data_IF_656744287917
#
_entry.id   IF_656744287917
#
_cell.length_a   1.000
_cell.length_b   1.000
_cell.length_c   1.000
_cell.angle_alpha   90.00
_cell.angle_beta   90.00
_cell.angle_gamma   90.00
#
_symmetry.space_group_name_H-M   'P 1'
#
loop_
_entity.id
_entity.type
_entity.pdbx_description
1 polymer ?
#
# COMPACT_ATOMS: atom_id res chain seq x y z
N UNK A 1 8.11 10.09 12.23
CA UNK A 1 6.66 11.00 12.52
C UNK A 1 7.34 12.54 12.11
N UNK A 2 8.35 13.08 12.70
CA UNK A 2 8.64 14.33 12.33
C UNK A 2 8.90 14.45 11.23
N UNK A 3 9.30 13.35 10.34
CA UNK A 3 10.05 13.85 9.39
C UNK A 3 9.23 13.81 7.96
N UNK A 4 7.84 13.29 8.12
CA UNK A 4 6.23 12.78 7.84
C UNK A 4 5.70 14.53 7.83
N UNK A 5 5.64 14.82 9.06
CA UNK A 5 5.01 15.91 9.18
C UNK A 5 5.72 17.33 8.60
N UNK A 6 7.05 17.37 8.42
CA UNK A 6 7.92 18.25 8.05
C UNK A 6 7.63 18.34 6.65
N UNK A 7 7.66 16.89 6.24
CA UNK A 7 7.48 17.24 4.24
C UNK A 7 6.37 17.58 3.74
N UNK A 8 4.88 16.97 5.01
CA UNK A 8 3.53 17.08 4.89
C UNK A 8 3.44 18.88 4.44
N UNK A 9 4.39 19.53 5.96
CA UNK A 9 4.51 21.35 6.07
C UNK A 9 5.21 21.60 4.43
N UNK A 10 6.08 21.60 4.23
CA UNK A 10 6.96 22.29 2.71
C UNK A 10 6.00 21.84 1.56
N UNK A 11 5.78 20.38 1.52
CA UNK A 11 4.76 20.21 0.25
C UNK A 11 4.11 21.22 0.21
N UNK A 12 2.70 21.39 1.46
CA UNK A 12 2.14 22.13 1.52
C UNK A 12 2.08 23.74 1.38
N UNK A 13 2.87 24.24 1.61
CA UNK A 13 3.66 25.85 1.28
C UNK A 13 3.88 25.65 -0.05
N UNK A 14 4.58 24.97 -0.69
CA UNK A 14 5.02 24.97 -2.23
C UNK A 14 3.75 24.65 -3.22
N UNK A 15 2.64 24.20 -2.51
CA UNK A 15 1.20 23.58 -3.20
C UNK A 15 0.55 25.04 -2.96
N UNK A 16 0.55 26.19 -1.92
CA UNK A 16 0.04 27.06 -1.64
C UNK A 16 0.58 28.03 -2.60
N UNK A 17 1.33 27.81 -3.18
CA UNK A 17 2.03 29.13 -4.02
C UNK A 17 1.30 29.76 -5.03
N UNK A 18 1.04 30.60 -5.78
CA UNK A 18 0.11 31.19 -6.96
C UNK A 18 0.34 30.24 -8.22
N UNK A 19 1.97 30.06 -8.40
CA UNK A 19 2.65 29.48 -9.32
C UNK A 19 2.48 28.08 -9.32
N UNK A 20 2.02 27.30 -8.72
CA UNK A 20 1.37 26.34 -7.89
C UNK A 20 -0.09 25.71 -8.76
N UNK A 21 -0.16 26.67 -8.87
CA UNK A 21 -2.16 26.54 -9.47
C UNK A 21 -2.04 27.48 -10.70
N UNK A 22 -2.88 26.26 -12.07
CA UNK A 22 -3.13 26.52 -13.30
C UNK A 22 -3.95 28.02 -13.70
N UNK A 23 -4.55 28.45 -12.37
CA UNK A 23 -5.10 29.71 -12.77
C UNK A 23 -4.11 30.93 -11.95
N UNK A 24 -3.06 31.01 -11.63
CA UNK A 24 -2.19 31.76 -10.83
C UNK A 24 -2.92 31.77 -9.56
N UNK A 25 -4.23 31.44 -8.99
CA UNK A 25 -4.70 32.26 -7.58
C UNK A 25 -3.82 31.19 -6.30
N UNK A 26 -3.80 31.44 -5.09
CA UNK A 26 -3.68 31.03 -3.78
C UNK A 26 -4.46 29.92 -3.60
N UNK A 27 -3.98 28.46 -3.79
CA UNK A 27 -4.65 27.52 -3.37
C UNK A 27 -5.60 27.09 -1.95
N UNK A 28 -6.63 27.44 -1.65
CA UNK A 28 -6.26 27.43 0.25
C UNK A 28 -6.00 26.15 0.42
N UNK A 29 -5.56 26.42 2.19
CA UNK A 29 -5.41 25.89 3.02
C UNK A 29 -5.36 23.98 2.81
N UNK A 30 -6.76 24.09 3.33
CA UNK A 30 -7.04 22.82 3.05
C UNK A 30 -7.18 21.63 1.91
N UNK A 31 -6.97 22.78 0.59
CA UNK A 31 -6.78 21.70 -0.60
C UNK A 31 -5.54 21.29 -0.48
N UNK A 32 -4.86 22.03 -0.68
CA UNK A 32 -2.96 22.12 -0.52
C UNK A 32 -2.55 21.55 0.69
N UNK A 33 -3.06 21.18 1.66
CA UNK A 33 -2.84 20.33 2.68
C UNK A 33 -2.83 19.01 2.26
N UNK A 34 -4.60 18.85 1.95
CA UNK A 34 -5.41 17.60 1.41
C UNK A 34 -4.21 16.82 0.28
N UNK A 35 -3.87 17.47 -0.47
CA UNK A 35 -3.17 17.34 -1.50
C UNK A 35 -1.57 16.51 -1.15
N UNK A 36 -1.31 17.44 -0.48
CA UNK A 36 0.16 17.24 0.11
C UNK A 36 0.45 16.31 1.47
N UNK A 37 -0.70 16.43 1.94
CA UNK A 37 -0.79 14.99 2.84
C UNK A 37 -1.20 13.63 1.95
N UNK A 38 -1.72 13.40 0.82
CA UNK A 38 -2.49 12.51 -0.17
C UNK A 38 -1.34 11.87 -0.88
N UNK A 39 -0.31 12.84 -1.34
CA UNK A 39 0.86 12.65 -2.23
C UNK A 39 1.86 12.38 -1.26
N UNK A 40 2.40 12.92 0.00
CA UNK A 40 3.39 12.11 0.73
C UNK A 40 3.22 10.65 1.48
N UNK A 41 1.82 10.94 2.08
CA UNK A 41 1.37 9.59 2.38
C UNK A 41 0.90 8.14 1.22
N UNK A 42 1.10 8.67 0.09
CA UNK A 42 0.86 7.76 -0.92
C UNK A 42 -0.64 7.19 -1.15
N UNK A 43 -1.51 8.04 -1.14
CA UNK A 43 -3.49 8.12 -0.80
C UNK A 43 -3.48 8.03 -2.27
N UNK A 44 -3.60 9.31 -2.68
CA UNK A 44 -4.30 9.20 -4.24
C UNK A 44 -5.87 9.59 -3.93
N UNK A 45 -6.07 9.89 -3.08
CA UNK A 45 -7.42 10.76 -2.85
C UNK A 45 -7.34 12.23 -3.54
N UNK A 46 -8.15 12.57 -3.92
CA UNK A 46 -8.08 14.19 -4.27
C UNK A 46 -9.94 15.25 -4.08
N UNK A 47 -9.39 16.07 -3.90
CA UNK A 47 -10.33 17.15 -3.52
C UNK A 47 -10.20 18.53 -4.74
N UNK A 48 -9.71 18.44 -5.33
CA UNK A 48 -9.01 19.11 -6.73
C UNK A 48 -8.98 18.08 -7.78
N UNK A 49 -9.68 18.53 -9.07
CA UNK A 49 -9.04 17.64 -10.49
C UNK A 49 -7.41 17.83 -10.62
N UNK A 50 -7.07 16.55 -10.79
CA UNK A 50 -5.40 16.91 -10.54
C UNK A 50 -4.61 17.27 -11.80
N UNK A 51 -5.73 17.21 -12.96
CA UNK A 51 -4.99 17.71 -14.43
C UNK A 51 -5.36 18.81 -14.45
N UNK A 52 -6.23 19.27 -14.33
CA UNK A 52 -6.60 20.74 -14.65
C UNK A 52 -6.20 21.85 -13.30
N UNK A 53 -5.97 21.74 -12.00
CA UNK A 53 -6.07 22.43 -11.12
C UNK A 53 -4.47 22.71 -11.40
N UNK A 54 -3.44 22.14 -11.26
CA UNK A 54 -1.87 22.04 -10.65
C UNK A 54 -1.45 22.61 -12.08
N UNK A 55 -0.89 23.82 -12.07
CA UNK A 55 0.34 24.04 -12.99
C UNK A 55 1.23 22.83 -13.13
N UNK A 56 2.14 23.18 -14.00
CA UNK A 56 3.65 22.11 -14.64
C UNK A 56 4.12 22.55 -13.02
N UNK A 57 5.18 22.94 -12.68
CA UNK A 57 4.80 23.24 -10.92
C UNK A 57 4.62 22.51 -10.41
N UNK A 58 3.06 22.80 -9.62
CA UNK A 58 2.34 22.24 -9.19
C UNK A 58 2.69 20.51 -9.47
N UNK A 59 2.14 20.47 -10.49
CA UNK A 59 2.44 18.63 -10.64
C UNK A 59 3.87 18.17 -10.30
N UNK A 60 5.05 18.82 -10.55
CA UNK A 60 6.14 18.42 -10.31
C UNK A 60 6.50 18.48 -8.68
N UNK A 61 5.99 19.02 -7.80
CA UNK A 61 5.62 19.46 -6.82
C UNK A 61 5.16 17.82 -5.94
N UNK A 62 3.78 17.68 -6.61
CA UNK A 62 3.15 16.23 -6.32
C UNK A 62 4.17 15.38 -6.65
N UNK A 63 4.37 15.14 -7.76
CA UNK A 63 5.40 14.07 -7.93
C UNK A 63 6.53 13.97 -7.40
N UNK A 64 7.35 14.82 -7.16
CA UNK A 64 8.36 14.35 -5.78
C UNK A 64 7.93 14.00 -4.81
N UNK A 65 6.82 15.09 -4.00
CA UNK A 65 5.57 14.42 -2.89
C UNK A 65 5.36 12.76 -3.09
N UNK A 66 5.02 12.13 -3.99
CA UNK A 66 4.91 10.84 -3.76
C UNK A 66 5.79 10.21 -4.13
N UNK A 67 7.20 10.38 -4.78
CA UNK A 67 8.17 9.61 -5.32
C UNK A 67 8.93 9.47 -3.59
N UNK A 68 9.12 10.69 -2.96
CA UNK A 68 9.39 10.97 -1.10
C UNK A 68 8.76 10.17 -0.70
N UNK A 69 7.67 10.24 -0.23
CA UNK A 69 6.51 9.36 0.32
C UNK A 69 6.89 7.55 -0.12
N UNK A 70 6.75 7.34 -1.43
CA UNK A 70 6.88 6.14 -1.71
C UNK A 70 7.87 5.50 -1.04
N UNK A 71 9.33 5.93 -1.51
CA UNK A 71 10.94 5.57 -1.17
C UNK A 71 11.21 5.43 0.23
N UNK A 72 10.45 6.58 0.81
CA UNK A 72 10.37 7.19 2.32
C UNK A 72 9.99 5.57 3.13
N UNK A 73 8.62 5.47 2.55
CA UNK A 73 8.03 4.70 3.89
C UNK A 73 8.92 3.45 3.58
N UNK A 74 8.90 2.73 2.49
CA UNK A 74 9.51 1.02 2.01
C UNK A 74 11.05 1.78 2.70
N UNK A 75 11.67 2.55 2.88
CA UNK A 75 13.35 2.83 3.95
C UNK A 75 12.85 2.63 5.29
N UNK A 76 11.50 3.34 5.48
CA UNK A 76 11.62 3.39 7.19
C UNK A 76 10.98 1.72 7.77
N UNK A 77 10.36 1.63 6.92
CA UNK A 77 9.95 0.26 7.04
C UNK A 77 11.14 -0.88 7.06
N UNK A 78 11.84 -1.02 5.94
CA UNK A 78 13.09 -2.30 5.90
C UNK A 78 14.18 -1.82 7.29
N UNK A 79 14.18 -0.61 7.70
CA UNK A 79 15.19 0.07 8.53
C UNK A 79 14.26 -0.62 10.07
N UNK A 80 13.48 -0.31 10.27
CA UNK A 80 12.41 -0.80 11.10
C UNK A 80 12.63 -2.52 11.18
N UNK A 81 12.20 -3.13 10.26
CA UNK A 81 12.53 -4.73 10.72
C UNK A 81 13.80 -4.87 10.87
N UNK A 82 14.66 -4.06 9.88
CA UNK A 82 16.07 -4.89 10.28
C UNK A 82 16.32 -4.60 11.98
N UNK A 83 16.40 -3.02 12.77
CA UNK A 83 16.10 -3.01 13.63
C UNK A 83 15.33 -4.03 15.01
N UNK A 84 13.67 -4.28 14.42
CA UNK A 84 13.50 -5.44 15.52
C UNK A 84 13.83 -6.79 15.48
N UNK A 85 14.29 -7.03 14.24
CA UNK A 85 15.95 -8.28 14.20
C UNK A 85 16.42 -8.34 15.31
N UNK A 86 17.58 -7.19 15.15
CA UNK A 86 18.80 -7.19 16.13
C UNK A 86 18.30 -7.28 17.65
N UNK A 87 17.40 -7.14 17.89
CA UNK A 87 16.52 -6.82 19.22
C UNK A 87 15.80 -8.61 19.52
N UNK A 88 15.52 -8.93 19.03
CA UNK A 88 14.94 -9.94 18.89
C UNK A 88 15.93 -11.44 18.75
N UNK A 89 16.60 -12.10 19.74
CA UNK A 89 17.68 -12.76 19.95
C UNK A 89 18.29 -13.76 18.84
N UNK A 90 19.20 -14.13 19.08
CA UNK A 90 20.08 -15.13 17.75
C UNK A 90 18.94 -15.91 17.19
N UNK A 91 17.89 -16.78 18.13
CA UNK A 91 17.31 -17.54 17.26
C UNK A 91 16.03 -16.84 16.59
N UNK A 92 15.83 -16.12 16.45
CA UNK A 92 14.96 -15.10 15.45
C UNK A 92 15.63 -14.64 14.31
N UNK A 93 17.19 -14.19 14.60
CA UNK A 93 18.28 -13.39 13.74
C UNK A 93 18.19 -14.65 12.27
N UNK A 94 18.35 -16.04 13.37
CA UNK A 94 18.25 -17.21 12.24
C UNK A 94 17.39 -17.29 11.40
N UNK A 95 16.01 -17.03 11.98
CA UNK A 95 14.85 -16.73 11.31
C UNK A 95 14.71 -15.67 10.01
N UNK A 96 14.86 -14.52 10.48
CA UNK A 96 15.13 -13.25 9.36
C UNK A 96 16.32 -13.67 8.41
N UNK A 97 17.52 -14.47 8.91
CA UNK A 97 18.22 -14.63 8.35
C UNK A 97 18.30 -15.34 6.58
N UNK A 98 17.01 -16.66 7.03
CA UNK A 98 16.83 -16.82 5.81
C UNK A 98 15.92 -16.02 4.82
N UNK A 99 16.07 -14.47 4.57
CA UNK A 99 15.80 -13.63 3.74
C UNK A 99 17.03 -13.17 3.15
N UNK A 100 18.02 -12.79 4.46
CA UNK A 100 19.17 -11.97 3.92
C UNK A 100 20.39 -13.33 3.75
N UNK A 101 21.22 -12.83 3.00
CA UNK A 101 22.03 -13.84 2.29
C UNK A 101 23.10 -14.23 3.82
N UNK A 102 23.45 -15.33 3.99
CA UNK A 102 24.30 -16.12 5.67
C UNK A 102 25.94 -15.83 4.99
N UNK A 103 26.20 -16.05 3.54
CA UNK A 103 27.64 -15.69 3.14
C UNK A 103 28.24 -14.83 3.99
N UNK A 104 27.35 -13.37 3.87
CA UNK A 104 28.28 -11.94 4.57
C UNK A 104 28.46 -11.98 6.12
N UNK A 105 27.81 -13.36 6.94
CA UNK A 105 27.92 -13.02 8.45
C UNK A 105 28.88 -13.98 8.60
N UNK A 106 29.69 -14.79 7.64
CA UNK A 106 31.04 -15.43 9.00
C UNK A 106 32.63 -15.11 8.69
N UNK A 107 32.66 -13.28 8.15
CA UNK A 107 33.56 -13.22 8.46
C UNK A 107 33.56 -12.41 9.40
N UNK A 108 33.57 -12.31 10.19
CA UNK A 108 34.48 -11.51 11.71
C UNK A 108 33.73 -11.73 12.79
N UNK A 109 34.33 -12.72 13.24
CA UNK A 109 34.30 -12.54 14.90
C UNK A 109 35.03 -11.76 15.57
N UNK A 110 34.42 -11.15 16.60
CA UNK A 110 35.16 -9.69 17.47
C UNK A 110 34.57 -8.79 17.29
N UNK A 111 34.41 -8.14 18.45
CA UNK A 111 34.08 -6.64 18.86
C UNK A 111 32.74 -5.93 17.88
N UNK A 112 32.07 -5.30 18.81
CA UNK A 112 30.93 -4.37 18.04
C UNK A 112 29.72 -4.79 17.99
N UNK A 113 28.91 -4.81 19.51
CA UNK A 113 27.47 -4.84 19.33
C UNK A 113 26.86 -3.71 19.37
N UNK A 114 27.07 -2.44 19.19
CA UNK A 114 26.54 -1.24 19.01
C UNK A 114 26.34 -0.96 17.85
N UNK A 115 25.10 -0.56 17.31
CA UNK A 115 24.49 0.01 15.88
C UNK A 115 24.63 -0.64 14.80
N UNK A 116 23.76 -0.49 13.65
CA UNK A 116 23.38 -0.77 12.37
C UNK A 116 24.76 0.03 11.83
N UNK A 117 26.11 -0.49 10.85
CA UNK A 117 26.94 0.29 10.06
C UNK A 117 26.17 1.88 9.11
N UNK A 118 26.73 2.73 9.41
CA UNK A 118 26.31 3.71 8.39
C UNK A 118 26.41 3.16 6.78
N UNK A 119 26.60 2.24 6.43
CA UNK A 119 27.44 1.78 5.04
C UNK A 119 26.54 0.75 5.22
N UNK A 120 25.74 -0.37 5.52
CA UNK A 120 24.67 -1.31 5.85
C UNK A 120 23.71 -0.21 5.24
N UNK A 121 23.56 0.87 5.90
CA UNK A 121 21.57 1.54 6.15
C UNK A 121 22.25 2.23 4.38
N UNK A 122 23.29 2.47 3.91
CA UNK A 122 23.50 3.44 2.74
C UNK A 122 23.78 2.39 1.43
N UNK A 123 24.09 0.64 1.57
CA UNK A 123 23.62 -0.15 0.72
C UNK A 123 22.33 -0.63 0.35
N UNK A 124 21.90 -0.61 2.00
CA UNK A 124 20.26 -1.21 1.35
C UNK A 124 19.49 0.13 0.65
N UNK A 125 19.61 1.66 1.01
CA UNK A 125 18.64 2.65 0.89
C UNK A 125 19.27 3.00 -0.77
N UNK A 126 20.48 2.55 -1.23
CA UNK A 126 21.14 2.24 -2.33
C UNK A 126 20.29 0.97 -3.36
N UNK A 127 19.85 -0.04 -2.92
CA UNK A 127 18.98 -1.38 -3.52
C UNK A 127 17.83 -1.11 -3.42
N UNK A 128 17.11 -0.20 -3.07
CA UNK A 128 15.89 0.12 -2.79
C UNK A 128 15.84 0.78 -3.77
N UNK A 129 16.32 2.13 -4.29
CA UNK A 129 16.48 3.62 -5.06
C UNK A 129 16.21 2.77 -6.25
N UNK A 130 17.30 2.03 -6.28
CA UNK A 130 17.78 1.80 -7.91
C UNK A 130 16.47 0.40 -8.46
N UNK A 131 15.84 -0.10 -7.28
CA UNK A 131 14.81 -1.04 -7.61
C UNK A 131 13.86 -0.60 -8.45
N UNK A 132 13.74 0.70 -7.40
CA UNK A 132 12.23 1.55 -7.56
C UNK A 132 12.52 2.15 -8.72
N UNK A 133 13.59 2.55 -9.56
CA UNK A 133 14.03 3.16 -10.47
C UNK A 133 13.86 2.55 -12.08
N UNK A 134 14.76 1.33 -11.81
CA UNK A 134 14.45 0.34 -12.91
C UNK A 134 13.32 -0.21 -12.88
N UNK A 135 11.95 -0.38 -12.00
CA UNK A 135 11.10 -1.30 -12.36
C UNK A 135 9.95 0.13 -12.48
N UNK A 136 9.64 1.34 -12.55
CA UNK A 136 9.60 2.45 -12.99
C UNK A 136 9.60 3.05 -14.29
N UNK A 137 10.70 3.05 -14.94
CA UNK A 137 11.62 3.25 -16.14
C UNK A 137 11.05 2.03 -16.75
N UNK A 138 11.12 0.52 -16.34
CA UNK A 138 9.98 -0.34 -17.25
C UNK A 138 9.31 -0.27 -17.60
N UNK A 139 7.95 0.48 -16.66
CA UNK A 139 6.62 0.48 -16.64
C UNK A 139 6.55 1.81 -17.79
N UNK A 140 7.34 3.01 -17.63
CA UNK A 140 7.18 3.64 -18.03
C UNK A 140 7.75 3.64 -19.66
N UNK A 141 8.47 2.86 -19.78
CA UNK A 141 8.93 2.16 -21.57
C UNK A 141 8.03 1.50 -22.21
N UNK A 142 6.47 1.05 -21.30
CA UNK A 142 5.88 0.76 -22.08
C UNK A 142 4.27 1.64 -22.32
N UNK A 143 4.21 2.33 -21.06
CA UNK A 143 2.99 2.92 -21.04
C UNK A 143 3.03 4.47 -21.69
N UNK A 144 4.64 5.79 -22.22
CA UNK A 144 5.06 6.26 -23.45
C UNK A 144 4.36 5.86 -24.31
N UNK A 145 5.34 4.50 -25.66
CA UNK A 145 4.47 4.40 -26.76
C UNK A 145 3.27 4.25 -26.22
N UNK A 146 1.71 3.63 -25.64
CA UNK A 146 1.02 3.64 -25.42
C UNK A 146 0.07 5.03 -25.46
N UNK A 147 0.35 5.77 -24.83
CA UNK A 147 -0.06 7.38 -25.00
C UNK A 147 0.38 8.13 -26.11
N UNK A 148 1.33 7.52 -27.34
CA UNK A 148 1.81 8.50 -28.26
C UNK A 148 0.95 7.56 -29.24
N UNK A 149 0.53 6.37 -29.10
CA UNK A 149 -0.54 5.85 -29.95
C UNK A 149 -2.18 6.29 -29.78
N UNK A 150 -2.27 6.99 -28.77
CA UNK A 150 -3.05 7.57 -28.00
C UNK A 150 -3.46 9.08 -28.71
N UNK A 151 -2.34 9.80 -29.15
CA UNK A 151 -2.26 10.76 -29.95
C UNK A 151 -2.28 12.05 -28.88
N UNK A 152 -0.85 11.68 -28.22
CA UNK A 152 -0.70 12.76 -27.43
C UNK A 152 0.74 13.07 -27.97
N UNK A 153 1.52 14.26 -27.39
CA UNK A 153 2.80 14.96 -27.91
C UNK A 153 3.45 14.21 -27.23
N UNK A 154 4.71 14.13 -27.80
CA UNK A 154 6.08 13.10 -27.54
C UNK A 154 6.22 14.41 -25.81
N UNK A 155 6.30 15.23 -25.40
CA UNK A 155 6.54 15.78 -24.40
C UNK A 155 5.55 15.56 -23.07
N UNK A 156 3.90 15.81 -23.75
CA UNK A 156 3.55 15.29 -22.83
C UNK A 156 2.94 13.93 -22.42
N UNK A 157 3.49 13.14 -23.67
CA UNK A 157 3.38 11.52 -23.46
C UNK A 157 4.32 11.22 -22.42
N UNK A 158 5.46 11.82 -22.76
CA UNK A 158 6.88 11.34 -21.49
C UNK A 158 6.90 12.02 -19.97
N UNK A 159 5.90 13.21 -20.15
CA UNK A 159 6.03 13.63 -18.62
C UNK A 159 4.47 12.71 -17.96
N UNK A 160 3.70 12.12 -18.57
CA UNK A 160 2.34 12.04 -18.14
C UNK A 160 3.04 10.13 -17.78
N UNK A 161 3.34 9.67 -18.88
CA UNK A 161 3.66 8.56 -18.76
C UNK A 161 4.66 8.03 -17.91
N UNK A 162 6.10 8.63 -17.51
CA UNK A 162 6.37 8.93 -17.00
C UNK A 162 5.78 9.18 -15.39
N UNK A 163 5.05 9.75 -15.28
CA UNK A 163 3.95 10.51 -13.81
C UNK A 163 3.22 8.80 -13.58
N UNK A 164 2.55 8.60 -14.24
CA UNK A 164 1.93 7.55 -14.14
C UNK A 164 2.54 6.25 -13.91
N UNK A 165 3.92 5.99 -14.67
CA UNK A 165 4.75 4.79 -13.77
C UNK A 165 5.42 4.74 -12.44
N UNK A 166 5.68 5.98 -12.18
CA UNK A 166 5.52 6.50 -10.70
C UNK A 166 4.66 5.83 -9.89
N UNK A 167 3.57 6.54 -9.78
CA UNK A 167 2.04 6.54 -9.21
C UNK A 167 1.69 5.38 -9.38
N UNK A 168 1.55 4.31 -10.13
CA UNK A 168 1.64 2.86 -10.61
C UNK A 168 2.34 2.36 -9.32
N UNK A 169 3.53 2.52 -9.83
CA UNK A 169 4.62 2.22 -8.41
C UNK A 169 4.71 1.89 -7.36
N UNK A 170 4.11 3.61 -6.76
CA UNK A 170 4.47 4.18 -5.95
C UNK A 170 3.13 3.76 -4.79
N UNK A 171 1.57 2.97 -5.65
CA UNK A 171 0.40 2.63 -5.42
C UNK A 171 0.06 3.95 -5.05
N UNK A 172 0.28 5.07 -5.09
CA UNK A 172 -0.28 6.17 -5.42
C UNK A 172 -1.83 6.70 -5.97
N UNK A 173 -2.35 6.57 -6.87
CA UNK A 173 -3.22 6.71 -7.98
C UNK A 173 -3.66 7.53 -8.04
N UNK A 174 -2.43 8.88 -8.42
CA UNK A 174 -2.58 10.34 -8.88
C UNK A 174 -2.72 9.91 -10.90
N UNK A 175 -3.70 10.31 -11.59
CA UNK A 175 -4.05 10.78 -12.74
C UNK A 175 -3.26 11.67 -13.44
N UNK A 176 -2.75 12.30 -14.37
CA UNK A 176 -2.53 13.60 -14.71
C UNK A 176 -2.97 13.94 -16.40
N UNK A 177 -4.04 12.98 -16.45
CA UNK A 177 -5.03 13.12 -17.63
C UNK A 177 -6.33 13.76 -17.46
N UNK A 178 -6.87 14.50 -18.07
CA UNK A 178 -7.71 15.00 -18.48
C UNK A 178 -9.25 14.27 -17.81
N UNK A 179 -9.11 13.05 -18.48
CA UNK A 179 -10.45 11.71 -18.64
C UNK A 179 -9.92 10.91 -17.28
N UNK A 180 -9.23 10.83 -16.45
CA UNK A 180 -8.43 9.88 -15.82
C UNK A 180 -7.95 8.62 -16.79
N UNK A 181 -8.10 7.44 -16.28
CA UNK A 181 -7.67 6.34 -17.20
C UNK A 181 -9.16 5.23 -17.73
N UNK A 182 -10.53 6.07 -18.06
CA UNK A 182 -11.75 5.60 -17.91
C UNK A 182 -11.70 5.49 -19.84
N UNK A 183 -10.52 5.91 -20.76
CA UNK A 183 -10.34 6.33 -22.07
C UNK A 183 -10.00 4.53 -22.24
N UNK A 184 -8.90 4.29 -21.58
CA UNK A 184 -8.29 3.22 -21.78
C UNK A 184 -8.66 1.43 -20.79
N UNK A 185 -10.04 1.44 -20.17
CA UNK A 185 -10.93 0.65 -19.81
C UNK A 185 -10.51 -0.94 -20.50
N UNK A 186 -10.89 -0.33 -22.05
CA UNK A 186 -10.71 -1.65 -23.32
C UNK A 186 -9.19 -1.71 -23.42
N UNK A 187 -8.12 -1.06 -23.23
CA UNK A 187 -6.53 -1.61 -23.26
C UNK A 187 -6.19 -2.27 -22.61
N UNK A 188 -6.01 -3.63 -22.90
CA UNK A 188 -5.27 -4.83 -21.95
C UNK A 188 -3.98 -4.47 -21.83
N UNK A 189 -3.05 -3.06 -22.76
CA UNK A 189 -1.89 -3.26 -22.42
C UNK A 189 -1.81 -2.10 -21.18
N UNK A 190 -2.45 -1.03 -21.27
CA UNK A 190 -2.30 -0.04 -20.20
C UNK A 190 -2.94 -0.53 -18.96
N UNK A 191 -4.12 -1.08 -18.63
CA UNK A 191 -4.20 -1.96 -17.74
C UNK A 191 -3.66 -3.09 -16.93
N UNK A 192 -3.25 -3.95 -17.96
CA UNK A 192 -2.08 -4.84 -17.05
C UNK A 192 -0.69 -4.32 -16.60
N UNK A 193 -0.58 -3.05 -17.74
CA UNK A 193 1.07 -2.78 -16.73
C UNK A 193 0.75 -1.56 -15.86
N UNK A 194 -0.63 -0.78 -15.62
CA UNK A 194 0.00 -0.13 -14.42
C UNK A 194 -0.70 -1.46 -13.11
N UNK A 195 -1.55 -2.21 -13.49
CA UNK A 195 -1.70 -3.29 -12.63
C UNK A 195 -0.73 -3.74 -12.29
N UNK A 196 0.50 -4.28 -12.96
CA UNK A 196 1.89 -5.36 -12.63
C UNK A 196 2.05 -4.09 -12.03
N UNK A 197 2.64 -2.72 -12.21
CA UNK A 197 3.36 -1.30 -11.36
C UNK A 197 2.61 -2.06 -9.20
N UNK A 198 1.44 -1.47 -9.47
CA UNK A 198 0.76 -1.54 -8.53
C UNK A 198 0.60 -2.87 -7.57
N UNK A 199 0.57 -3.78 -8.23
CA UNK A 199 1.15 -5.22 -7.89
C UNK A 199 2.32 -5.42 -7.30
N UNK A 200 3.50 -4.75 -7.84
CA UNK A 200 4.77 -5.00 -7.83
C UNK A 200 5.30 -4.23 -5.77
N UNK A 201 4.43 -2.90 -6.41
CA UNK A 201 4.86 -1.91 -5.23
C UNK A 201 3.88 -2.91 -4.08
N UNK A 202 2.69 -3.06 -4.27
CA UNK A 202 1.59 -3.72 -3.24
C UNK A 202 2.58 -5.16 -2.28
N UNK A 203 3.16 -5.55 -2.75
CA UNK A 203 3.90 -6.75 -2.61
C UNK A 203 5.02 -6.19 -0.94
N UNK A 204 5.59 -5.60 -1.79
CA UNK A 204 6.77 -5.08 -0.33
C UNK A 204 8.39 -5.59 -1.44
N UNK A 205 8.95 -4.61 -0.92
CA UNK A 205 10.82 -4.87 -1.29
C UNK A 205 11.28 -6.02 -1.09
N UNK A 206 10.62 -6.56 0.49
CA UNK A 206 11.73 -7.68 0.51
C UNK A 206 11.29 -9.09 -0.06
N UNK A 207 9.75 -9.00 -0.34
CA UNK A 207 9.26 -10.48 -0.88
C UNK A 207 9.54 -10.15 -2.51
N UNK A 208 9.65 -9.12 -3.51
CA UNK A 208 10.05 -8.80 -4.87
C UNK A 208 11.63 -9.49 -4.61
N UNK A 209 12.32 -8.99 -4.07
CA UNK A 209 14.05 -9.41 -3.73
C UNK A 209 13.91 -10.78 -3.51
N UNK A 210 13.53 -11.06 -2.31
CA UNK A 210 13.24 -13.43 -2.65
C UNK A 210 12.72 -13.94 -3.52
N UNK A 211 11.56 -13.65 -3.91
CA UNK A 211 11.19 -13.90 -5.21
C UNK A 211 12.28 -13.59 -6.17
N UNK A 212 12.76 -12.58 -6.84
CA UNK A 212 13.76 -12.39 -8.08
C UNK A 212 15.16 -13.60 -7.87
N UNK A 213 15.84 -13.90 -6.95
CA UNK A 213 16.33 -14.90 -5.72
C UNK A 213 16.32 -15.68 -6.28
N UNK A 214 15.21 -16.36 -5.80
CA UNK A 214 14.25 -17.52 -6.09
C UNK A 214 14.21 -18.16 -7.56
N UNK A 215 13.52 -17.09 -8.16
CA UNK A 215 13.63 -17.23 -9.80
C UNK A 215 15.69 -17.49 -10.61
N UNK A 216 16.06 -16.89 -9.98
CA UNK A 216 17.69 -16.88 -10.17
C UNK A 216 18.07 -17.92 -9.93
N UNK A 217 18.19 -18.43 -8.39
CA UNK A 217 18.57 -20.00 -8.27
C UNK A 217 17.26 -20.79 -9.18
N UNK A 218 16.82 -20.65 -9.59
CA UNK A 218 16.05 -22.23 -10.35
C UNK A 218 16.36 -22.14 -11.60
N UNK A 219 16.67 -20.82 -12.37
CA UNK A 219 17.19 -20.51 -13.53
C UNK A 219 18.99 -20.89 -13.36
N UNK A 220 19.45 -20.62 -12.48
CA UNK A 220 20.78 -21.12 -12.82
C UNK A 220 20.69 -22.87 -12.20
N UNK A 221 19.72 -23.66 -11.50
CA UNK A 221 19.65 -25.01 -11.62
C UNK A 221 19.95 -26.07 -12.62
N UNK A 222 18.81 -25.29 -13.47
CA UNK A 222 18.35 -25.66 -14.76
C UNK A 222 20.03 -25.63 -15.79
N UNK A 223 20.85 -24.77 -15.06
CA UNK A 223 22.19 -25.22 -16.00
C UNK A 223 23.57 -25.82 -15.68
N UNK A 224 22.98 -26.10 -14.25
CA UNK A 224 24.25 -26.04 -13.29
C UNK A 224 24.25 -27.35 -12.45
N UNK A 225 22.95 -27.91 -12.27
CA UNK A 225 22.44 -29.18 -11.83
C UNK A 225 23.13 -28.40 -10.06
N UNK A 226 23.01 -27.68 -9.22
CA UNK A 226 23.36 -27.21 -8.05
C UNK A 226 22.39 -27.55 -6.94
N UNK A 227 22.97 -28.05 -6.33
CA UNK A 227 21.88 -28.46 -5.04
C UNK A 227 21.28 -27.09 -3.94
N UNK A 228 21.31 -26.04 -3.98
CA UNK A 228 21.35 -25.20 -3.59
C UNK A 228 19.09 -24.51 -2.86
N UNK A 229 19.21 -24.80 -2.01
CA UNK A 229 17.40 -24.59 -2.06
C UNK A 229 17.18 -23.20 -1.33
N UNK A 230 17.37 -22.20 -2.66
CA UNK A 230 16.50 -21.21 -2.38
C UNK A 230 15.00 -21.07 -2.46
N UNK A 231 14.63 -21.42 -0.76
CA UNK A 231 13.27 -21.61 -0.09
C UNK A 231 12.51 -20.10 0.01
N UNK A 232 11.79 -19.71 -0.72
CA UNK A 232 10.94 -18.15 -0.09
C UNK A 232 10.68 -18.28 1.02
N UNK A 233 10.84 -17.49 1.76
CA UNK A 233 10.89 -17.61 3.57
C UNK A 233 9.41 -17.60 3.83
N UNK A 234 8.65 -17.98 4.60
CA UNK A 234 7.47 -17.84 5.23
C UNK A 234 6.58 -16.55 4.96
N UNK A 235 7.28 -15.49 4.84
CA UNK A 235 6.64 -14.24 5.57
C UNK A 235 6.53 -13.64 3.96
N UNK A 236 6.91 -14.14 2.42
CA UNK A 236 6.86 -14.01 1.02
C UNK A 236 5.84 -14.82 0.58
N UNK A 237 5.97 -16.38 1.39
CA UNK A 237 5.07 -17.32 1.25
C UNK A 237 3.67 -16.69 1.64
N UNK A 238 3.08 -16.15 2.93
CA UNK A 238 2.03 -15.65 3.40
C UNK A 238 1.42 -14.93 2.42
N UNK A 239 2.69 -13.83 2.19
CA UNK A 239 2.28 -12.50 1.39
C UNK A 239 1.68 -12.56 0.11
N UNK A 240 2.21 -13.87 -0.43
CA UNK A 240 2.21 -13.66 -2.20
C UNK A 240 0.72 -14.73 -2.27
N UNK A 241 0.68 -15.90 -1.15
CA UNK A 241 -0.45 -16.68 -1.46
C UNK A 241 -1.93 -16.07 -1.24
N UNK A 242 -1.56 -14.58 0.43
CA UNK A 242 -2.66 -13.98 0.73
C UNK A 242 -3.46 -12.94 -0.30
N UNK A 243 -2.01 -12.45 -1.01
CA UNK A 243 -2.20 -11.23 -2.10
C UNK A 243 -2.92 -12.12 -3.27
N UNK A 244 -2.94 -13.60 -3.36
CA UNK A 244 -3.32 -13.62 -4.72
C UNK A 244 -5.05 -14.12 -4.81
N UNK A 245 -5.01 -14.96 -3.46
CA UNK A 245 -6.49 -15.74 -3.12
C UNK A 245 -7.43 -13.79 -2.67
N UNK A 246 -6.96 -12.57 -2.22
CA UNK A 246 -7.63 -11.65 -1.97
C UNK A 246 -7.97 -11.10 -3.31
N UNK A 247 -6.88 -11.08 -4.58
CA UNK A 247 -7.47 -10.95 -5.80
C UNK A 247 -8.39 -11.30 -6.28
N UNK A 248 -8.26 -13.07 -6.30
CA UNK A 248 -9.04 -13.81 -7.44
C UNK A 248 -10.32 -13.54 -6.71
N UNK A 249 -10.52 -13.63 -5.18
CA UNK A 249 -11.91 -13.68 -4.73
C UNK A 249 -12.14 -11.80 -5.17
N UNK A 250 -11.75 -11.18 -4.54
CA UNK A 250 -12.22 -9.79 -5.11
C UNK A 250 -12.62 -9.51 -6.82
N UNK A 251 -11.92 -9.82 -7.69
CA UNK A 251 -12.37 -9.67 -9.08
C UNK A 251 -13.84 -10.76 -9.60
N UNK A 252 -13.71 -11.95 -8.63
CA UNK A 252 -14.65 -13.05 -8.79
C UNK A 252 -16.46 -11.94 -8.12
N UNK A 253 -15.81 -11.76 -7.04
CA UNK A 253 -17.15 -11.03 -6.34
C UNK A 253 -17.46 -9.72 -6.54
N UNK A 254 -16.46 -8.86 -7.50
CA UNK A 254 -17.24 -7.69 -8.18
C UNK A 254 -17.74 -7.72 -10.04
N UNK A 255 -16.76 -8.91 -10.37
CA UNK A 255 -17.76 -9.82 -11.51
C UNK A 255 -19.02 -9.64 -11.34
N UNK A 256 -19.36 -10.46 -10.23
CA UNK A 256 -20.97 -11.50 -10.26
C UNK A 256 -21.26 -10.46 -9.56
N UNK A 257 -21.14 -9.22 -9.07
CA UNK A 257 -22.04 -7.95 -8.89
C UNK A 257 -22.26 -7.06 -9.91
N UNK A 258 -21.39 -6.55 -10.15
CA UNK A 258 -21.03 -5.24 -11.37
C UNK A 258 -21.63 -6.03 -12.74
N UNK A 259 -21.49 -7.21 -12.89
CA UNK A 259 -22.03 -7.95 -14.43
C UNK A 259 -22.61 -6.88 -15.68
N UNK A 260 -23.89 -6.79 -14.91
CA UNK A 260 -25.65 -6.14 -15.21
C UNK A 260 -25.50 -4.75 -15.17
N UNK A 261 -24.59 -4.23 -14.36
CA UNK A 261 -24.63 -2.96 -13.93
C UNK A 261 -23.88 -1.88 -15.76
N UNK A 262 -24.83 -1.48 -16.07
CA UNK A 262 -24.75 -0.28 -17.00
C UNK A 262 -23.74 0.60 -16.58
N UNK A 263 -23.83 1.21 -16.00
CA UNK A 263 -22.86 2.31 -15.26
C UNK A 263 -21.30 2.15 -14.89
N UNK A 264 -21.20 0.66 -15.05
CA UNK A 264 -20.03 0.16 -14.84
C UNK A 264 -19.64 -0.79 -15.52
N UNK A 265 -19.64 -2.10 -15.09
CA UNK A 265 -18.91 -3.47 -16.20
C UNK A 265 -19.87 -3.36 -17.08
N UNK A 266 -21.14 -3.48 -17.13
CA UNK A 266 -22.22 -3.61 -18.03
C UNK A 266 -22.29 -3.16 -19.43
N UNK A 267 -21.69 -1.79 -19.10
CA UNK A 267 -21.25 -1.07 -20.11
C UNK A 267 -20.47 -1.31 -21.33
N UNK A 268 -19.51 -2.07 -20.67
CA UNK A 268 -18.13 -3.27 -21.77
C UNK A 268 -18.51 -4.05 -22.32
N UNK A 269 -18.03 -4.19 -23.63
CA UNK A 269 -17.52 -5.39 -24.39
C UNK A 269 -17.87 -6.42 -23.25
N UNK A 270 -18.19 -8.15 -23.01
CA UNK A 270 -18.09 -8.90 -22.28
C UNK A 270 -17.02 -9.59 -22.09
N UNK A 271 -15.94 -9.75 -23.21
CA UNK A 271 -14.78 -10.15 -22.87
C UNK A 271 -13.68 -8.96 -22.35
N UNK A 272 -13.66 -7.90 -22.10
CA UNK A 272 -13.25 -6.88 -21.32
C UNK A 272 -13.64 -6.93 -19.82
N UNK A 273 -15.05 -7.02 -19.53
CA UNK A 273 -15.69 -7.02 -18.01
C UNK A 273 -14.53 -7.99 -16.92
N UNK A 274 -14.09 -9.30 -16.91
CA UNK A 274 -13.37 -9.79 -16.08
C UNK A 274 -11.75 -9.17 -15.93
N UNK A 275 -11.05 -8.80 -17.31
CA UNK A 275 -10.00 -7.79 -16.97
C UNK A 275 -10.15 -6.32 -16.27
N UNK A 276 -11.33 -5.52 -16.35
CA UNK A 276 -11.63 -4.50 -15.51
C UNK A 276 -12.46 -4.84 -14.15
N UNK A 277 -13.09 -6.45 -13.82
CA UNK A 277 -13.36 -6.61 -12.50
C UNK A 277 -11.83 -7.03 -11.99
N UNK A 278 -10.64 -7.91 -12.46
CA UNK A 278 -9.88 -8.04 -11.93
C UNK A 278 -8.65 -6.69 -11.75
N UNK A 279 -9.03 -5.70 -12.38
CA UNK A 279 -8.35 -4.38 -11.93
C UNK A 279 -8.90 -3.93 -10.77
N UNK A 280 -10.29 -3.81 -11.06
CA UNK A 280 -10.91 -2.90 -9.78
C UNK A 280 -10.62 -3.98 -8.16
N UNK A 281 -10.71 -5.06 -8.46
CA UNK A 281 -9.98 -6.08 -7.11
C UNK A 281 -8.15 -5.72 -6.76
N UNK A 282 -7.58 -5.35 -8.02
CA UNK A 282 -5.93 -5.08 -7.93
C UNK A 282 -5.91 -3.68 -7.59
N UNK A 283 -6.54 -2.30 -7.94
CA UNK A 283 -6.75 -0.62 -7.18
C UNK A 283 -7.13 -1.00 -6.22
N UNK A 284 -8.60 -1.43 -5.23
CA UNK A 284 -8.60 -2.19 -4.16
C UNK A 284 -7.96 -2.19 -3.15
N UNK A 285 -6.57 -2.82 -3.56
CA UNK A 285 -5.58 -3.12 -2.47
C UNK A 285 -4.65 -2.16 -2.59
N UNK A 286 -4.79 -0.46 -2.47
CA UNK A 286 -4.04 0.54 -1.89
C UNK A 286 -3.81 0.78 -3.40
N UNK A 287 -4.16 0.85 -4.97
CA UNK A 287 -3.60 1.03 -6.25
C UNK A 287 -4.33 2.37 -6.58
N UNK A 288 -5.43 3.16 -6.05
CA UNK A 288 -6.29 3.75 -6.08
C UNK A 288 -6.57 4.50 -7.78
N UNK A 289 -6.28 3.76 -8.52
CA UNK A 289 -6.75 3.91 -10.37
C UNK A 289 -7.79 3.31 -10.49
N UNK A 290 -8.91 3.99 -11.35
CA UNK A 290 -10.21 3.26 -11.65
C UNK A 290 -10.00 3.59 -13.19
N UNK A 291 -10.90 2.48 -13.58
CA UNK A 291 -11.09 3.18 -15.50
C UNK A 291 -12.61 2.95 -15.48
N UNK A 292 -13.17 2.70 -14.12
CA UNK A 292 -14.95 3.03 -14.05
C UNK A 292 -15.43 3.77 -12.47
N UNK A 293 -16.43 4.46 -13.02
CA UNK A 293 -16.73 4.82 -11.71
C UNK A 293 -17.13 4.33 -10.94
N UNK A 294 -16.12 4.66 -9.72
CA UNK A 294 -16.90 3.85 -8.20
C UNK A 294 -17.83 4.58 -7.35
N UNK A 295 -18.92 5.52 -7.59
CA UNK A 295 -19.65 5.98 -7.14
C UNK A 295 -20.91 5.62 -7.90
N UNK A 296 -20.73 4.81 -9.13
CA UNK A 296 -21.66 4.07 -9.65
C UNK A 296 -21.74 2.97 -9.16
N UNK A 297 -21.04 1.95 -8.43
CA UNK A 297 -21.39 1.13 -8.29
C UNK A 297 -22.29 0.63 -7.15
N UNK A 298 -22.49 -0.93 -7.17
CA UNK A 298 -23.66 -1.01 -6.48
C UNK A 298 -22.94 -1.18 -4.85
N UNK A 299 -23.80 -0.84 -3.74
CA UNK A 299 -23.56 -0.76 -2.22
C UNK A 299 -22.88 -2.42 -2.31
N UNK A 300 -23.73 -3.57 -2.50
CA UNK A 300 -22.38 -4.81 -1.84
C UNK A 300 -21.29 -4.67 -2.53
N UNK A 301 -21.14 -4.44 -3.40
CA UNK A 301 -19.99 -4.06 -4.61
C UNK A 301 -18.57 -2.49 -3.51
N UNK A 302 -19.05 -1.83 -3.23
CA UNK A 302 -18.48 -0.99 -2.35
C UNK A 302 -18.58 -1.47 -1.30
N UNK A 303 -19.31 -2.18 -0.54
CA UNK A 303 -18.66 -3.44 1.04
C UNK A 303 -17.29 -4.31 0.66
N UNK A 304 -17.82 -5.29 -0.59
CA UNK A 304 -16.40 -5.85 -1.03
C UNK A 304 -15.25 -5.23 -1.15
N UNK A 305 -15.25 -3.69 -1.74
CA UNK A 305 -14.02 -2.87 -1.83
C UNK A 305 -14.05 -2.73 -0.31
N UNK A 306 -14.82 -1.68 -0.05
CA UNK A 306 -14.39 -1.51 1.79
C UNK A 306 -13.48 -2.47 2.76
N UNK A 307 -13.94 -4.03 2.24
CA UNK A 307 -13.51 -5.20 3.28
C UNK A 307 -11.65 -5.26 2.41
N UNK A 308 -11.86 -5.21 1.36
CA UNK A 308 -10.04 -5.46 0.51
C UNK A 308 -9.44 -4.14 0.47
N UNK A 309 -10.19 -2.92 0.54
CA UNK A 309 -9.22 -1.82 0.85
C UNK A 309 -8.58 -1.76 2.48
N UNK A 310 -9.36 -2.45 3.33
CA UNK A 310 -8.84 -2.88 4.60
C UNK A 310 -7.66 -3.50 5.05
N UNK A 311 -7.95 -4.49 4.35
CA UNK A 311 -6.79 -5.28 4.56
C UNK A 311 -5.83 -4.77 2.80
N UNK A 312 -4.77 -3.78 3.10
CA UNK A 312 -3.88 -3.07 2.03
C UNK A 312 -3.37 -4.06 1.81
N UNK A 313 -1.73 -3.89 1.54
CA UNK A 313 -0.91 -4.83 0.93
C UNK A 313 0.11 -5.15 1.76
N UNK A 314 1.38 -5.58 1.44
CA UNK A 314 2.53 -6.72 2.10
C UNK A 314 3.02 -5.83 3.17
N UNK A 315 3.94 -6.35 4.34
CA UNK A 315 4.52 -5.49 4.98
C UNK A 315 6.05 -4.59 4.23
N UNK A 316 6.44 -3.73 4.33
CA UNK A 316 7.59 -3.06 4.10
C UNK A 316 7.15 -2.88 2.24
N UNK A 317 6.06 -2.41 2.47
CA UNK A 317 5.54 -2.25 0.94
C UNK A 317 5.08 -0.42 0.79
N UNK A 318 4.73 -0.13 -0.34
CA UNK A 318 4.23 0.99 -0.93
C UNK A 318 2.85 1.34 -0.38
N UNK A 319 2.14 -0.03 0.05
CA UNK A 319 0.94 0.21 0.44
C UNK A 319 0.59 -0.03 2.10
N UNK A 320 -0.36 1.62 2.31
CA UNK A 320 -1.21 1.64 3.69
C UNK A 320 -1.71 0.49 4.57
N UNK A 321 -2.40 0.63 5.37
CA UNK A 321 -3.74 0.17 5.91
C UNK A 321 -2.99 -1.29 6.71
N UNK A 322 -3.80 -2.53 6.79
CA UNK A 322 -3.87 -3.39 7.43
C UNK A 322 -2.94 -4.61 6.62
N UNK A 323 -1.68 -4.81 7.07
CA UNK A 323 -1.24 -5.99 6.12
C UNK A 323 -1.33 -7.39 5.56
N UNK A 324 -1.68 -7.52 4.66
CA UNK A 324 -2.11 -9.28 4.74
C UNK A 324 -1.67 -10.43 5.42
N UNK A 325 -0.65 -9.91 5.88
CA UNK A 325 0.46 -10.89 6.74
C UNK A 325 -0.57 -11.11 7.50
N UNK A 326 -1.05 -9.70 8.21
CA UNK A 326 -1.86 -9.69 9.80
C UNK A 326 -3.16 -9.93 9.44
N UNK A 327 -3.37 -10.08 8.67
CA UNK A 327 -5.14 -10.79 8.29
C UNK A 327 -4.60 -12.55 7.87
N UNK A 328 -3.42 -12.92 7.39
CA UNK A 328 -3.42 -14.11 7.35
C UNK A 328 -3.19 -15.14 8.32
N UNK A 329 -2.11 -14.41 9.42
CA UNK A 329 -2.15 -14.80 11.03
C UNK A 329 -3.58 -14.82 11.65
N UNK A 330 -4.16 -13.83 11.67
CA UNK A 330 -5.69 -13.85 12.18
C UNK A 330 -6.36 -15.00 11.89
N UNK A 331 -6.60 -15.21 10.22
CA UNK A 331 -7.15 -16.50 10.01
C UNK A 331 -6.76 -17.94 10.15
N UNK A 332 -5.10 -17.95 10.00
CA UNK A 332 -4.78 -19.40 10.41
C UNK A 332 -5.01 -19.33 12.38
N UNK A 333 -4.74 -18.31 13.00
CA UNK A 333 -5.22 -18.19 14.36
C UNK A 333 -6.06 -19.10 14.73
N UNK A 334 -7.57 -18.28 14.06
CA UNK A 334 -8.96 -18.45 14.19
C UNK A 334 -9.16 -20.25 13.87
N UNK A 335 -8.56 -20.72 12.74
CA UNK A 335 -8.55 -22.11 12.39
C UNK A 335 -7.82 -22.81 13.10
N UNK A 336 -6.68 -22.78 13.44
CA UNK A 336 -5.78 -23.33 14.68
C UNK A 336 -7.08 -23.34 16.22
N UNK A 337 -7.03 -22.63 16.43
CA UNK A 337 -7.82 -22.96 17.78
C UNK A 337 -9.33 -23.64 17.48
N UNK A 338 -9.88 -22.97 15.97
CA UNK A 338 -11.22 -24.21 15.81
C UNK A 338 -10.98 -25.75 15.27
N UNK A 339 -9.85 -25.99 15.16
CA UNK A 339 -9.28 -27.19 15.43
C UNK A 339 -8.74 -28.05 16.81
N UNK A 340 -8.96 -27.34 17.95
CA UNK A 340 -8.39 -27.57 19.13
C UNK A 340 -6.85 -27.43 19.12
N UNK A 341 -6.04 -26.90 18.19
CA UNK A 341 -4.27 -27.10 18.23
C UNK A 341 -3.85 -25.85 19.08
N UNK A 342 -2.76 -26.49 19.63
CA UNK A 342 -2.57 -25.23 20.75
C UNK A 342 -1.49 -24.15 19.79
N UNK A 343 -0.94 -24.99 18.68
CA UNK A 343 0.16 -24.14 17.96
C UNK A 343 -0.50 -23.55 16.58
N UNK A 344 -0.17 -22.51 16.43
CA UNK A 344 -0.42 -21.73 14.96
C UNK A 344 0.61 -22.10 13.69
N UNK A 345 0.75 -23.02 13.06
CA UNK A 345 1.69 -23.94 12.05
C UNK A 345 0.78 -22.91 10.99
N UNK A 346 1.97 -22.33 10.19
CA UNK A 346 1.88 -22.15 8.44
C UNK A 346 2.94 -22.79 7.64
N UNK A 347 3.08 -23.43 6.77
CA UNK A 347 4.01 -24.27 5.95
C UNK A 347 5.07 -24.78 6.69
N UNK A 348 4.90 -25.49 7.44
CA UNK A 348 5.92 -26.28 8.69
C UNK A 348 6.33 -25.24 9.61
N UNK A 349 6.04 -24.33 9.89
CA UNK A 349 6.78 -23.61 10.49
C UNK A 349 5.55 -22.62 11.79
N UNK A 350 5.67 -22.74 12.62
CA UNK A 350 4.96 -22.24 14.08
C UNK A 350 5.31 -20.58 14.34
N UNK A 351 4.08 -19.98 14.21
CA UNK A 351 3.69 -18.67 14.47
C UNK A 351 4.05 -18.48 15.70
N UNK A 352 4.57 -17.48 16.16
CA UNK A 352 4.52 -16.91 18.15
C UNK A 352 3.34 -16.37 18.35
N UNK A 353 2.74 -16.86 19.42
CA UNK A 353 1.49 -16.43 19.98
C UNK A 353 1.49 -14.46 20.12
N UNK A 354 2.74 -14.12 20.61
CA UNK A 354 3.23 -12.58 20.72
C UNK A 354 2.57 -11.71 19.24
N UNK A 355 2.67 -12.65 17.88
CA UNK A 355 2.38 -11.85 17.05
C UNK A 355 0.99 -11.76 16.78
N UNK A 356 0.18 -13.20 16.91
CA UNK A 356 -1.24 -12.45 17.42
C UNK A 356 -1.47 -11.88 18.13
N UNK A 357 -1.34 -11.57 18.85
CA UNK A 357 -1.29 -10.18 20.20
C UNK A 357 -1.37 -8.98 19.17
N UNK A 358 -0.59 -8.87 18.55
CA UNK A 358 0.23 -7.94 17.60
C UNK A 358 -0.65 -7.76 16.63
N UNK A 359 -0.89 -8.60 15.78
CA UNK A 359 -2.01 -8.50 14.75
C UNK A 359 -3.60 -7.77 15.53
N UNK A 360 -4.06 -8.70 16.31
CA UNK A 360 -5.29 -8.44 16.84
C UNK A 360 -5.12 -6.82 17.49
N UNK A 361 -4.41 -6.23 17.88
CA UNK A 361 -3.62 -5.10 18.48
C UNK A 361 -4.17 -4.10 17.23
N UNK A 362 -3.31 -4.08 16.38
CA UNK A 362 -3.31 -3.15 15.02
C UNK A 362 -4.55 -3.14 14.45
N UNK A 363 -5.06 -3.90 14.37
CA UNK A 363 -6.83 -4.79 14.16
C UNK A 363 -7.57 -3.91 15.00
N UNK A 364 -7.49 -3.82 15.62
CA UNK A 364 -8.36 -2.99 17.01
C UNK A 364 -8.39 -1.74 17.00
N UNK A 365 -6.87 -1.29 16.67
CA UNK A 365 -6.66 0.44 16.37
C UNK A 365 -7.53 0.90 14.98
N UNK A 366 -6.75 -0.07 14.22
CA UNK A 366 -7.58 1.04 12.73
C UNK A 366 -8.68 0.41 12.59
N UNK A 367 -9.41 -0.24 13.42
CA UNK A 367 -10.93 -0.06 13.37
C UNK A 367 -11.18 1.09 14.02
N UNK A 368 -11.01 1.40 15.33
CA UNK A 368 -11.34 2.33 16.10
C UNK A 368 -11.10 3.88 15.22
N UNK A 369 -9.89 3.96 14.47
CA UNK A 369 -9.57 5.03 13.92
C UNK A 369 -10.45 5.20 13.08
N UNK A 370 -11.04 4.31 11.75
CA UNK A 370 -11.84 4.15 11.08
C UNK A 370 -13.73 4.62 11.62
N UNK A 371 -13.99 3.84 12.55
CA UNK A 371 -14.88 4.13 12.94
C UNK A 371 -15.34 5.60 13.68
N UNK A 372 -14.13 6.22 14.26
CA UNK A 372 -13.81 7.84 14.99
C UNK A 372 -14.27 8.68 13.62
N UNK A 373 -13.19 8.30 12.41
CA UNK A 373 -13.28 9.35 11.71
C UNK A 373 -14.66 9.24 10.62
N UNK A 374 -14.79 7.85 10.40
CA UNK A 374 -16.79 8.17 9.85
C UNK A 374 -17.26 8.95 11.00
N UNK A 375 -17.99 8.57 11.96
CA UNK A 375 -19.02 9.23 12.87
C UNK A 375 -18.48 10.96 12.57
N UNK A 376 -17.55 11.14 12.82
CA UNK A 376 -16.93 12.65 12.91
C UNK A 376 -17.35 13.18 11.50
N UNK A 377 -16.84 12.61 10.30
CA UNK A 377 -17.06 12.92 8.94
C UNK A 377 -18.92 12.85 8.94
N UNK A 378 -20.02 12.07 8.96
CA UNK A 378 -21.38 11.97 9.47
C UNK A 378 -21.76 13.02 9.84
N UNK A 379 -20.82 13.88 11.15
CA UNK A 379 -21.55 14.72 11.85
C UNK A 379 -21.64 15.98 11.16
N UNK A 380 -20.47 16.19 10.14
CA UNK A 380 -20.09 17.50 9.78
C UNK A 380 -20.69 17.21 8.32
N UNK A 381 -20.94 16.38 7.88
CA UNK A 381 -21.61 16.09 6.36
C UNK A 381 -22.77 15.49 6.34
N UNK A 382 -23.58 15.38 4.94
CA UNK A 382 -25.00 14.90 5.22
C UNK A 382 -25.22 13.83 4.33
N UNK A 383 -23.57 13.61 3.98
CA UNK A 383 -23.86 12.33 3.10
C UNK A 383 -23.94 10.87 3.42
N UNK A 384 -24.38 9.96 2.69
CA UNK A 384 -24.58 8.97 3.20
C UNK A 384 -23.81 7.72 3.54
N UNK A 385 -23.86 7.16 4.77
CA UNK A 385 -22.55 6.16 5.52
C UNK A 385 -22.03 5.05 4.51
N UNK A 386 -22.17 5.05 3.41
CA UNK A 386 -21.63 4.19 2.35
C UNK A 386 -20.70 4.58 1.61
N UNK A 387 -21.21 5.95 1.63
CA UNK A 387 -19.94 6.93 0.33
C UNK A 387 -18.79 7.15 1.64
N UNK A 388 -19.25 7.71 2.86
CA UNK A 388 -18.40 8.50 3.92
C UNK A 388 -17.74 7.03 4.60
N UNK A 389 -17.78 5.98 4.72
CA UNK A 389 -17.43 4.63 4.99
C UNK A 389 -16.30 4.43 3.96
N UNK A 390 -16.55 4.40 3.01
CA UNK A 390 -15.66 4.14 1.89
C UNK A 390 -14.28 5.08 1.50
N UNK A 391 -15.01 6.14 1.70
CA UNK A 391 -13.61 7.43 1.23
C UNK A 391 -12.65 7.26 2.56
N UNK A 392 -13.59 6.81 4.11
CA UNK A 392 -12.92 6.83 5.22
C UNK A 392 -11.75 5.56 5.52
N UNK A 393 -12.25 4.72 4.63
CA UNK A 393 -11.73 3.23 4.69
C UNK A 393 -10.57 3.21 3.50
N UNK A 394 -10.25 4.22 2.55
CA UNK A 394 -9.60 4.41 1.22
C UNK A 394 -8.69 5.52 1.70
N UNK A 395 -8.79 6.77 2.91
CA UNK A 395 -8.05 7.52 3.26
C UNK A 395 -7.15 6.32 4.38
N UNK A 396 -8.32 5.80 4.90
CA UNK A 396 -7.34 4.83 6.55
C UNK A 396 -5.97 3.99 5.74
N UNK A 397 -6.83 3.02 4.53
CA UNK A 397 -5.51 2.39 3.91
C UNK A 397 -4.90 2.54 2.94
N UNK A 398 -4.86 4.10 2.91
CA UNK A 398 -4.04 4.69 1.58
C UNK A 398 -4.32 4.05 0.71
N UNK A 399 -5.37 4.07 0.16
CA UNK A 399 -5.55 3.68 -1.28
C UNK A 399 -5.90 4.55 -2.45
N UNK A 400 -6.65 5.31 -1.91
CA UNK A 400 -6.80 6.49 -3.25
C UNK A 400 -7.94 6.34 -3.82
N UNK A 401 -8.99 5.16 -4.01
CA UNK A 401 -10.62 4.85 -4.47
C UNK A 401 -11.40 6.15 -3.72
N UNK A 402 -12.13 6.31 -4.27
CA UNK A 402 -13.51 7.22 -3.91
C UNK A 402 -15.11 6.69 -4.29
N UNK A 403 -16.07 7.28 -3.49
CA UNK A 403 -17.08 6.46 -3.82
C UNK A 403 -17.85 8.03 -4.27
N UNK A 404 -17.51 9.09 -4.31
CA UNK A 404 -17.46 10.21 -4.35
C UNK A 404 -17.78 11.68 -3.37
N UNK A 405 -17.69 11.01 -1.99
CA UNK A 405 -17.64 12.04 -0.99
C UNK A 405 -16.22 12.99 -0.97
N UNK A 406 -15.25 12.40 -1.67
CA UNK A 406 -13.80 13.71 -2.34
C UNK A 406 -14.28 14.15 -3.27
N UNK A 407 -14.98 15.58 -2.89
CA UNK A 407 -14.94 16.51 -3.84
C UNK A 407 -14.63 17.86 -3.84
N UNK A 408 -15.00 18.87 -4.69
CA UNK A 408 -13.99 19.79 -4.26
C UNK A 408 -15.14 21.09 -3.35
N UNK A 409 -16.44 20.47 -3.12
CA UNK A 409 -17.57 20.87 -2.75
C UNK A 409 -17.31 20.17 -0.59
N UNK A 410 -16.55 19.32 -0.43
CA UNK A 410 -15.86 18.64 0.73
C UNK A 410 -16.01 19.79 1.58
N UNK A 411 -16.90 19.90 2.75
CA UNK A 411 -16.24 21.13 3.78
C UNK A 411 -14.78 20.48 4.46
N UNK A 412 -13.92 21.75 4.32
CA UNK A 412 -12.70 21.68 4.77
C UNK A 412 -12.23 20.95 6.57
N UNK A 413 -13.03 21.40 7.05
CA UNK A 413 -13.42 20.19 8.41
C UNK A 413 -13.15 18.85 8.31
N UNK A 414 -13.95 18.29 7.08
CA UNK A 414 -13.74 16.97 6.67
C UNK A 414 -12.39 16.47 5.44
N UNK A 415 -12.05 17.70 5.01
CA UNK A 415 -10.76 17.63 4.34
C UNK A 415 -9.80 17.29 5.65
N UNK A 416 -9.29 17.88 6.56
CA UNK A 416 -8.82 17.57 7.83
C UNK A 416 -8.99 16.27 8.37
N UNK A 417 -10.03 16.02 8.71
CA UNK A 417 -10.31 14.65 9.38
C UNK A 417 -10.10 13.59 8.45
N UNK A 418 -9.97 13.38 6.63
CA UNK A 418 -9.20 12.65 6.00
C UNK A 418 -7.94 12.84 5.76
N UNK A 419 -7.30 13.62 6.06
CA UNK A 419 -6.01 14.01 5.62
C UNK A 419 -5.50 13.56 7.14
N UNK A 420 -5.85 13.73 8.79
CA UNK A 420 -5.51 13.00 9.84
C UNK A 420 -5.88 11.44 9.30
N UNK A 421 -6.97 11.01 8.96
CA UNK A 421 -6.55 9.33 8.97
C UNK A 421 -5.72 8.79 7.88
N UNK A 422 -5.61 9.45 6.88
CA UNK A 422 -4.44 8.91 6.04
C UNK A 422 -2.96 9.09 6.40
N UNK A 423 -2.82 10.19 7.31
CA UNK A 423 -1.39 9.76 8.30
C UNK A 423 -1.53 8.94 9.16
N UNK A 424 -2.53 8.93 10.18
CA UNK A 424 -2.77 7.78 10.54
C UNK A 424 -2.82 6.45 10.33
N UNK A 425 -3.31 5.99 9.04
CA UNK A 425 -3.43 4.70 8.22
C UNK A 425 -2.04 5.02 7.97
N UNK A 426 -1.08 5.24 7.34
CA UNK A 426 0.29 5.66 6.64
C UNK A 426 1.21 5.16 7.68
N UNK A 427 1.55 5.85 8.99
CA UNK A 427 2.50 6.19 9.89
C UNK A 427 1.88 5.18 10.97
N UNK A 428 0.93 4.99 11.49
CA UNK A 428 -0.10 4.32 12.52
C UNK A 428 0.57 2.98 12.84
N UNK A 429 0.05 2.63 11.61
CA UNK A 429 -0.13 0.93 11.78
C UNK A 429 1.99 0.27 11.67
N UNK A 430 2.33 0.92 11.50
CA UNK A 430 3.96 0.73 11.50
C UNK A 430 4.84 0.76 12.84
N UNK A 431 4.36 2.25 13.87
CA UNK A 431 4.64 2.78 14.58
C UNK A 431 4.23 2.17 15.78
N UNK A 432 3.03 2.09 15.66
CA UNK A 432 2.20 1.13 16.97
C UNK A 432 2.93 -0.53 16.54
N UNK A 433 3.23 -1.49 15.67
CA UNK A 433 3.83 -2.27 15.81
C UNK A 433 5.16 -2.65 16.41
N UNK A 434 5.70 -1.20 15.70
CA UNK A 434 7.14 -1.33 16.67
C UNK A 434 7.17 -0.80 17.48
N UNK A 435 6.11 -0.11 18.56
CA UNK A 435 6.03 0.39 19.65
C UNK A 435 5.54 -0.92 20.55
N UNK A 436 4.78 -1.84 20.22
CA UNK A 436 4.30 -2.60 20.83
C UNK A 436 5.58 -4.27 21.05
N UNK A 437 6.18 -3.87 19.72
CA UNK A 437 7.00 -4.81 20.03
C UNK A 437 8.50 -4.96 20.38
N UNK A 438 8.75 -3.75 20.98
CA UNK A 438 9.71 -2.94 22.01
C UNK A 438 9.54 -3.12 23.52
N UNK A 439 8.08 -3.25 23.85
CA UNK A 439 7.57 -3.24 25.44
C UNK A 439 7.83 -4.36 26.10
N UNK A 440 8.64 -5.46 25.76
CA UNK A 440 8.60 -6.83 26.92
C UNK A 440 9.23 -6.20 28.12
N UNK A 441 8.45 -5.68 29.19
CA UNK A 441 8.23 -5.54 30.55
C UNK A 441 8.44 -6.83 31.00
N UNK A 442 9.62 -7.81 31.25
CA UNK A 442 9.58 -8.49 32.04
C UNK A 442 9.15 -8.64 33.37
N UNK A 443 7.79 -8.76 33.94
CA UNK A 443 7.55 -8.94 34.88
C UNK A 443 8.01 -9.78 36.21
N UNK A 444 8.44 -9.82 37.03
CA UNK A 444 9.44 -10.63 38.16
C UNK A 444 8.26 -11.63 38.47
N UNK A 445 6.78 -11.07 38.82
CA UNK A 445 5.84 -12.11 38.92
C UNK A 445 4.57 -12.16 38.29
N UNK A 446 3.90 -13.59 37.97
CA UNK A 446 2.93 -14.01 37.21
C UNK A 446 1.88 -14.01 37.94
N UNK A 447 0.77 -13.53 37.64
CA UNK A 447 -0.50 -13.28 38.42
C UNK A 447 -1.12 -14.80 38.23
N UNK A 448 -1.98 -15.13 39.22
CA UNK A 448 -3.00 -15.83 39.14
C UNK A 448 -3.76 -16.01 37.62
N UNK A 449 -3.81 -17.16 37.14
CA UNK A 449 -4.55 -17.44 35.77
C UNK A 449 -5.92 -17.65 35.94
N UNK A 450 -6.87 -16.80 35.90
CA UNK A 450 -8.57 -16.72 35.61
C UNK A 450 -9.17 -16.87 33.96
N UNK A 451 -9.82 -17.57 34.13
CA UNK A 451 -10.49 -17.92 32.60
C UNK A 451 -12.26 -17.45 32.43
N UNK A 452 -12.03 -15.87 32.09
CA UNK A 452 -13.08 -15.42 31.80
C UNK A 452 -13.90 -16.04 30.69
N UNK A 453 -15.39 -16.10 30.58
CA UNK A 453 -16.22 -16.81 29.78
C UNK A 453 -16.00 -16.33 28.43
N UNK A 454 -16.18 -16.46 27.20
CA UNK A 454 -15.79 -15.70 25.86
C UNK A 454 -17.17 -16.42 25.25
N UNK A 455 -18.10 -15.79 25.12
CA UNK A 455 -19.33 -15.98 24.32
C UNK A 455 -19.27 -16.43 22.80
#
# INVERSE_FOLDING_TARGET
MFIFLFLITVTTLLLMLPIASASGEITPLADALFTAVSAICVTGLTVVNMATHWSPFGHLVVFLGLQIGGIGVMTLATILAVIASKRLGLSVRKMMAGDVDPSRLHDRDGQDSHGMRLSEVKGLLKTVFISVLVIELALAAIIIPRLLVWGLDPVSALWQGGYLAASAFTNTGFVPLVDGLSPFVNDPIMVFTIGIGVFLGSIGFPVIYATARALKTVRLRRLRRTLDHARLGIHAKLTLTTTTILLVIGAVAIGALEWGNERTLGSQPGAYRPMTALFVSMMSRSGGFNTVDTSEMSGATLLVLDMLMFVGGGSASTAGGIKVTTLAILFLAAFAEARGNQDIVAYERRIPSDTVRLAVSVVLWGASIVAISTITILRITDAPLEKVLFDVISAFATCGLSAGLTSNDLPDSAKYVLSATMLLGRVGTVTLATALSGTHRQTVYRRAKERPIVG
#
